data_IF_052652933024
#
_entry.id   IF_052652933024
#
_cell.length_a   1.000
_cell.length_b   1.000
_cell.length_c   1.000
_cell.angle_alpha   90.00
_cell.angle_beta   90.00
_cell.angle_gamma   90.00
#
_symmetry.space_group_name_H-M   'P 1'
#
loop_
_entity.id
_entity.type
_entity.pdbx_description
1 polymer ?
#
# COMPACT_ATOMS: atom_id res chain seq x y z
N UNK A 1 5.19 -7.24 -9.07
CA UNK A 1 3.73 -6.50 -8.77
C UNK A 1 4.21 -5.86 -7.14
N UNK A 2 4.54 -4.83 -6.17
CA UNK A 2 5.05 -4.92 -5.60
C UNK A 2 3.95 -4.50 -4.40
N UNK A 3 4.32 -5.03 -2.98
CA UNK A 3 3.56 -5.25 -1.61
C UNK A 3 4.23 -4.48 -0.88
N UNK A 4 4.14 -2.91 -0.92
CA UNK A 4 5.67 -2.10 0.12
C UNK A 4 4.31 -1.38 1.43
N UNK A 5 4.95 -2.24 2.37
CA UNK A 5 4.52 -1.83 3.70
C UNK A 5 5.05 -0.54 3.57
N UNK A 6 4.03 0.33 4.20
CA UNK A 6 4.70 1.50 4.09
C UNK A 6 4.15 2.47 5.87
N UNK A 7 4.21 1.65 6.90
CA UNK A 7 3.97 1.69 8.03
C UNK A 7 5.13 1.37 9.18
N UNK A 8 5.58 1.06 9.56
CA UNK A 8 6.58 1.55 10.76
C UNK A 8 6.17 0.71 12.16
N UNK A 9 4.82 1.14 12.59
CA UNK A 9 3.82 0.56 13.63
C UNK A 9 3.40 -0.74 13.59
N UNK A 10 3.47 -0.72 14.63
CA UNK A 10 3.39 -2.35 14.63
C UNK A 10 1.25 -2.39 14.92
N UNK A 11 0.95 -3.16 14.22
CA UNK A 11 -0.42 -3.27 14.02
C UNK A 11 -1.18 -2.35 13.20
N UNK A 12 -0.21 -1.35 12.29
CA UNK A 12 -0.99 -0.27 11.72
C UNK A 12 -1.02 -0.74 10.19
N UNK A 13 -1.67 -2.25 9.91
CA UNK A 13 -1.34 -2.89 9.16
C UNK A 13 -1.82 -1.93 7.61
N UNK A 14 -0.61 -1.24 6.86
CA UNK A 14 -0.79 -0.75 5.64
C UNK A 14 -0.05 -0.72 4.60
N UNK A 15 -0.39 -1.22 3.11
CA UNK A 15 0.74 -1.18 2.14
C UNK A 15 -0.11 -0.78 0.57
N UNK A 16 0.71 -0.20 -0.02
CA UNK A 16 0.47 -0.16 -1.16
C UNK A 16 1.35 -0.84 -2.66
N UNK A 17 0.93 -0.68 -3.78
CA UNK A 17 1.65 -1.23 -5.02
C UNK A 17 2.93 -0.28 -5.05
N UNK A 18 3.61 -0.92 -6.35
CA UNK A 18 4.81 0.00 -6.53
C UNK A 18 4.59 1.63 -7.15
N UNK A 19 3.26 1.11 -7.91
CA UNK A 19 3.09 3.22 -8.96
C UNK A 19 2.27 3.95 -7.71
N UNK A 20 1.88 3.04 -7.12
CA UNK A 20 1.26 4.30 -5.26
C UNK A 20 2.80 4.54 -4.88
N UNK A 21 3.61 3.71 -4.25
CA UNK A 21 4.86 4.10 -3.85
C UNK A 21 5.59 5.47 -4.96
N UNK A 22 5.96 5.17 -5.99
CA UNK A 22 6.18 6.45 -6.80
C UNK A 22 5.90 7.56 -6.51
N UNK A 23 4.29 7.33 -6.66
CA UNK A 23 3.72 8.69 -6.77
C UNK A 23 3.71 9.56 -5.54
N UNK A 24 3.44 8.69 -4.28
CA UNK A 24 3.75 8.87 -2.63
C UNK A 24 5.14 9.71 -3.01
N UNK A 25 6.30 9.03 -3.21
CA UNK A 25 7.54 9.35 -3.10
C UNK A 25 7.91 11.29 -4.05
N UNK A 26 7.04 11.34 -5.21
CA UNK A 26 7.12 12.24 -5.84
C UNK A 26 6.20 13.54 -4.98
N UNK A 27 5.03 13.36 -4.35
CA UNK A 27 4.36 14.39 -3.78
C UNK A 27 5.27 14.49 -2.92
N UNK A 28 5.99 13.77 -1.88
CA UNK A 28 6.34 13.65 -0.91
C UNK A 28 4.75 13.53 -0.15
N UNK A 29 3.65 13.58 0.25
CA UNK A 29 2.52 13.31 1.07
C UNK A 29 1.62 12.90 0.63
N UNK A 30 0.29 12.59 1.12
CA UNK A 30 -0.93 11.91 0.90
C UNK A 30 -1.56 13.21 0.11
N UNK A 31 -1.56 13.44 -0.66
CA UNK A 31 -2.10 14.70 -1.48
C UNK A 31 -3.50 14.21 -1.87
N UNK A 32 -4.38 15.43 -1.85
CA UNK A 32 -5.50 14.83 -2.49
C UNK A 32 -5.38 13.76 -4.06
N UNK A 33 -4.58 14.32 -5.05
CA UNK A 33 -4.24 13.80 -5.78
C UNK A 33 -3.76 12.47 -5.80
N UNK A 34 -2.90 12.59 -4.83
CA UNK A 34 -2.36 10.61 -3.96
C UNK A 34 -3.66 9.72 -3.83
N UNK A 35 -4.23 10.15 -2.84
CA UNK A 35 -5.85 9.81 -2.60
C UNK A 35 -6.60 9.18 -3.75
N UNK A 36 -6.85 10.13 -5.03
CA UNK A 36 -8.02 9.82 -6.00
C UNK A 36 -7.01 8.86 -6.87
N UNK A 37 -5.82 8.94 -6.46
CA UNK A 37 -5.10 7.52 -7.45
C UNK A 37 -4.67 6.66 -7.36
N UNK A 38 -4.97 6.34 -5.50
CA UNK A 38 -4.34 5.10 -5.26
C UNK A 38 -5.29 4.12 -4.93
N UNK A 39 -6.81 4.69 -4.94
CA UNK A 39 -7.85 4.00 -5.08
C UNK A 39 -7.93 2.90 -3.39
N UNK A 40 -7.45 3.75 -2.28
CA UNK A 40 -7.50 3.17 -1.08
C UNK A 40 -8.77 2.13 -0.60
N UNK A 41 -8.63 1.42 0.18
CA UNK A 41 -9.27 0.31 0.75
C UNK A 41 -9.62 -0.29 1.80
N UNK A 42 -10.39 -0.42 2.53
CA UNK A 42 -10.39 -1.04 3.94
C UNK A 42 -10.87 -2.20 3.65
N UNK A 43 -9.51 -3.42 4.66
CA UNK A 43 -9.91 -4.65 4.52
C UNK A 43 -9.61 -5.09 5.64
N UNK A 44 -10.23 -6.73 6.27
CA UNK A 44 -9.58 -6.89 7.38
C UNK A 44 -7.71 -7.93 7.05
N UNK A 45 -7.76 -7.74 9.09
CA UNK A 45 -6.20 -8.60 8.44
C UNK A 45 -5.87 -9.52 7.71
N UNK A 46 -7.07 -10.61 7.56
CA UNK A 46 -7.02 -11.84 6.92
C UNK A 46 -6.70 -11.58 5.40
N UNK A 47 -7.58 -10.38 5.10
CA UNK A 47 -7.39 -10.18 3.64
C UNK A 47 -6.03 -9.26 3.35
N UNK A 48 -5.71 -8.98 4.11
CA UNK A 48 -4.47 -7.85 3.81
C UNK A 48 -3.38 -9.51 4.08
N UNK A 49 -3.30 -10.54 4.60
CA UNK A 49 -2.05 -11.20 4.52
C UNK A 49 -2.48 -12.60 3.48
N UNK A 50 -3.49 -11.86 2.65
CA UNK A 50 -3.98 -12.96 1.45
C UNK A 50 -3.22 -12.11 0.30
N UNK A 51 -3.47 -10.85 0.49
CA UNK A 51 -2.98 -9.95 -0.58
C UNK A 51 -1.51 -9.61 -0.39
N UNK A 52 -1.30 -9.47 0.73
CA UNK A 52 0.42 -9.41 1.46
C UNK A 52 1.31 -11.13 0.13
N UNK A 53 0.46 -12.27 1.03
CA UNK A 53 0.87 -13.09 0.42
C UNK A 53 1.10 -13.75 -1.54
N UNK A 54 0.10 -12.84 -2.06
CA UNK A 54 -0.29 -13.34 -3.49
C UNK A 54 0.67 -11.79 -4.12
N UNK A 55 1.29 -11.16 -3.44
CA UNK A 55 1.90 -9.58 -4.11
C UNK A 55 3.51 -9.82 -3.63
N UNK A 56 3.83 -10.37 -2.44
CA UNK A 56 4.95 -10.41 -2.48
C UNK A 56 5.62 -11.77 -2.99
N UNK A 57 5.04 -12.75 -3.21
CA UNK A 57 5.50 -13.79 -3.78
C UNK A 57 5.78 -13.88 -5.88
N UNK A 58 5.59 -12.82 -5.97
CA UNK A 58 6.01 -12.40 -7.55
C UNK A 58 6.70 -11.11 -8.00
N UNK A 59 7.71 -10.75 -7.61
CA UNK A 59 8.06 -9.15 -7.27
C UNK A 59 8.09 -8.83 -8.78
#
# INVERSE_FOLDING_TARGET
MGFIENSSEPDDLQAWCGACEEFFLNEGEMTEAFRAFNNFSLVCEFCYAIIKQQHSANP
#
